data_IF_728368063916
#
_entry.id   IF_728368063916
#
_cell.length_a   1.000
_cell.length_b   1.000
_cell.length_c   1.000
_cell.angle_alpha   90.00
_cell.angle_beta   90.00
_cell.angle_gamma   90.00
#
_symmetry.space_group_name_H-M   'P 1'
#
loop_
_entity.id
_entity.type
_entity.pdbx_description
1 polymer ?
#
# COMPACT_ATOMS: atom_id res chain seq x y z
N UNK A 1 -0.13 -0.30 9.65
CA UNK A 1 -1.12 -0.04 9.91
C UNK A 1 -1.29 1.20 10.61
N UNK A 2 -2.82 1.75 10.48
CA UNK A 2 -3.07 2.59 11.57
C UNK A 2 -4.33 3.00 11.82
N UNK A 3 -5.09 3.31 13.31
CA UNK A 3 -6.40 3.64 13.60
C UNK A 3 -6.67 5.00 12.95
N UNK A 4 -8.13 4.99 12.75
CA UNK A 4 -8.53 5.93 11.63
C UNK A 4 -9.91 6.05 12.27
N UNK A 5 -9.86 7.85 12.23
CA UNK A 5 -11.76 7.95 12.75
C UNK A 5 -12.60 7.36 11.30
N UNK A 6 -13.75 6.90 12.01
CA UNK A 6 -15.16 6.17 11.33
C UNK A 6 -16.00 6.78 10.63
N UNK A 7 -15.70 8.27 10.64
CA UNK A 7 -16.59 9.14 10.33
C UNK A 7 -16.13 9.34 8.82
N UNK A 8 -17.26 9.50 8.11
CA UNK A 8 -17.52 9.62 6.56
C UNK A 8 -16.40 10.32 6.05
N UNK A 9 -16.14 10.37 4.86
CA UNK A 9 -14.56 11.17 4.51
C UNK A 9 -13.76 11.36 5.24
N UNK A 10 -13.74 10.82 6.46
CA UNK A 10 -12.57 11.24 7.74
C UNK A 10 -11.90 10.41 7.69
N UNK A 11 -10.19 10.47 6.99
CA UNK A 11 -8.69 9.84 7.22
C UNK A 11 -7.93 10.04 8.17
N UNK A 12 -8.30 11.19 8.62
CA UNK A 12 -7.21 11.27 9.88
C UNK A 12 -7.02 10.27 11.13
N UNK A 13 -5.82 10.15 11.24
CA UNK A 13 -5.58 8.82 12.53
C UNK A 13 -6.36 9.52 13.59
N UNK A 14 -6.17 8.72 14.53
CA UNK A 14 -6.83 8.87 16.15
C UNK A 14 -5.90 8.43 17.02
N UNK A 15 -5.94 8.85 18.10
CA UNK A 15 -5.50 8.32 19.38
C UNK A 15 -6.43 7.63 20.74
N UNK A 16 -5.45 7.03 21.40
CA UNK A 16 -6.67 6.53 22.48
C UNK A 16 -6.42 7.62 23.42
N UNK A 17 -7.82 7.64 24.06
CA UNK A 17 -7.80 8.26 25.30
C UNK A 17 -8.99 8.17 26.11
N UNK A 18 -8.57 7.58 27.52
CA UNK A 18 -9.41 7.20 28.75
C UNK A 18 -10.71 6.18 28.17
N UNK A 19 -10.23 5.03 27.61
CA UNK A 19 -10.54 4.13 26.92
C UNK A 19 -11.50 4.02 25.39
N UNK A 20 -11.45 5.70 24.77
CA UNK A 20 -11.97 5.26 23.52
C UNK A 20 -11.18 6.27 22.49
N UNK A 21 -11.50 5.90 21.14
CA UNK A 21 -10.91 6.97 20.20
C UNK A 21 -10.77 8.19 20.23
N UNK A 22 -10.11 8.72 20.15
CA UNK A 22 -10.46 10.60 19.75
C UNK A 22 -9.82 10.63 18.49
N UNK A 23 -10.58 11.39 17.38
CA UNK A 23 -10.04 12.17 16.14
C UNK A 23 -10.47 13.85 16.69
N UNK A 24 -9.03 14.09 16.65
CA UNK A 24 -8.50 16.02 16.14
C UNK A 24 -9.40 16.14 15.40
N UNK A 25 -9.76 16.12 14.21
CA UNK A 25 -10.30 16.66 13.30
C UNK A 25 -11.99 16.59 13.35
N UNK A 26 -12.42 15.87 13.83
CA UNK A 26 -13.51 16.09 13.86
C UNK A 26 -14.26 16.54 15.15
N UNK A 27 -13.55 16.46 16.33
CA UNK A 27 -13.92 16.53 17.76
C UNK A 27 -14.86 15.39 18.41
N UNK A 28 -14.40 14.19 18.09
CA UNK A 28 -15.35 13.44 18.31
C UNK A 28 -14.72 12.37 19.03
N UNK A 29 -15.33 11.53 20.05
CA UNK A 29 -15.01 10.33 21.02
C UNK A 29 -15.42 9.26 20.36
N UNK A 30 -14.80 7.68 20.12
CA UNK A 30 -15.70 7.35 19.57
C UNK A 30 -15.10 5.54 20.44
N UNK A 31 -15.84 4.70 20.35
CA UNK A 31 -15.39 3.19 20.70
C UNK A 31 -14.66 2.46 20.01
N UNK A 32 -15.08 2.92 18.80
CA UNK A 32 -14.36 1.69 18.10
C UNK A 32 -13.49 2.90 16.92
N UNK A 33 -12.59 2.03 15.92
CA UNK A 33 -12.11 2.95 15.13
C UNK A 33 -12.02 1.55 13.20
N UNK A 34 -11.46 2.65 12.39
CA UNK A 34 -11.15 1.89 11.11
C UNK A 34 -9.65 1.72 11.08
N UNK A 35 -8.86 0.69 10.55
CA UNK A 35 -8.05 0.20 10.26
C UNK A 35 -7.47 1.01 9.02
N UNK A 36 -6.79 1.53 8.84
CA UNK A 36 -6.17 1.68 7.73
C UNK A 36 -5.01 1.38 7.37
N UNK A 37 -4.39 0.59 5.91
CA UNK A 37 -2.78 0.51 5.52
C UNK A 37 -1.91 1.64 5.34
N UNK A 38 -0.60 1.54 6.09
CA UNK A 38 0.77 2.53 5.56
C UNK A 38 1.45 1.38 5.41
N UNK A 39 1.61 0.97 4.25
CA UNK A 39 2.74 -0.01 4.05
C UNK A 39 3.64 0.71 3.70
N UNK A 40 5.15 0.03 3.66
CA UNK A 40 6.34 0.80 3.03
C UNK A 40 6.86 -0.57 2.76
N UNK A 41 6.84 -0.70 1.65
CA UNK A 41 7.13 -2.24 0.38
C UNK A 41 9.10 -1.59 -0.04
N UNK A 42 10.18 -2.04 0.01
CA UNK A 42 11.10 -2.44 -0.98
C UNK A 42 11.25 -2.83 -2.14
N UNK A 43 10.86 -2.40 -3.07
CA UNK A 43 11.02 -2.71 -4.41
C UNK A 43 12.12 -2.37 -5.68
N UNK A 44 12.23 -3.74 -6.03
CA UNK A 44 13.65 -3.69 -7.09
C UNK A 44 13.24 -4.16 -8.60
N UNK A 45 13.81 -3.24 -9.63
CA UNK A 45 14.12 -3.36 -10.85
C UNK A 45 15.19 -4.19 -10.71
N UNK A 46 15.71 -4.34 -12.51
CA UNK A 46 17.07 -4.45 -13.09
C UNK A 46 18.46 -2.95 -12.51
N UNK A 47 17.67 -2.02 -12.47
CA UNK A 47 18.44 -0.67 -12.40
C UNK A 47 18.78 -0.48 -10.28
N UNK A 48 18.29 -1.14 -9.62
CA UNK A 48 18.27 -0.98 -7.97
C UNK A 48 17.04 -1.45 -7.81
N UNK A 49 17.12 -0.44 -6.04
CA UNK A 49 16.15 -0.80 -5.25
C UNK A 49 15.65 0.73 -4.63
N UNK A 50 14.11 0.98 -4.06
CA UNK A 50 13.37 2.08 -3.46
C UNK A 50 12.79 1.52 -2.74
N UNK A 51 12.51 2.03 -1.89
CA UNK A 51 10.95 2.14 -1.06
C UNK A 51 10.17 2.92 -1.51
N UNK A 52 8.65 2.66 -0.89
CA UNK A 52 7.86 2.97 -2.03
C UNK A 52 6.78 2.98 0.01
N UNK A 53 5.88 3.64 -0.47
CA UNK A 53 4.60 3.94 0.24
C UNK A 53 3.67 3.85 -0.17
N UNK A 54 2.93 2.78 0.08
CA UNK A 54 1.33 2.19 -0.33
C UNK A 54 0.44 2.26 0.62
N UNK A 55 -0.46 3.17 0.04
CA UNK A 55 -1.68 3.68 1.02
C UNK A 55 -2.87 2.69 1.04
N UNK A 56 -3.76 2.89 1.44
CA UNK A 56 -5.23 1.97 2.06
C UNK A 56 -5.34 1.28 0.80
N UNK A 57 -6.33 1.66 0.03
CA UNK A 57 -6.99 1.04 -0.78
C UNK A 57 -6.11 0.65 -2.51
N UNK A 58 -4.58 1.06 -2.19
CA UNK A 58 -3.40 0.56 -3.35
C UNK A 58 -3.02 -0.53 -2.14
N UNK A 59 -2.96 -0.63 -1.35
CA UNK A 59 -2.63 -1.76 -0.11
C UNK A 59 -3.77 -3.34 -0.21
N UNK A 60 -4.68 -2.50 -0.25
CA UNK A 60 -6.16 -3.49 0.00
C UNK A 60 -6.49 -4.25 -1.44
N UNK A 61 -6.16 -3.42 -2.64
CA UNK A 61 -5.92 -4.32 -3.74
C UNK A 61 -4.57 -5.09 -4.23
N UNK A 62 -3.55 -4.49 -3.62
CA UNK A 62 -2.42 -5.51 -3.64
C UNK A 62 -2.64 -7.38 -2.65
N UNK A 63 -3.05 -6.96 -1.14
CA UNK A 63 -3.20 -7.57 -0.37
C UNK A 63 -4.39 -8.61 -0.81
N UNK A 64 -5.55 -8.33 -1.39
CA UNK A 64 -7.32 -8.68 -1.21
C UNK A 64 -7.90 -9.19 0.06
N UNK A 65 -7.14 -7.92 0.96
CA UNK A 65 -7.71 -7.96 2.50
C UNK A 65 -7.82 -6.64 3.04
N UNK A 66 -8.84 -6.52 3.49
CA UNK A 66 -9.27 -5.03 4.64
C UNK A 66 -7.97 -5.08 5.61
N UNK A 67 -7.71 -3.79 6.16
CA UNK A 67 -6.56 -3.51 6.90
C UNK A 67 -7.42 -4.00 8.35
N UNK A 68 -8.87 -3.84 8.58
CA UNK A 68 -9.55 -4.46 9.51
C UNK A 68 -10.05 -5.73 9.88
N UNK A 69 -9.93 -6.56 9.02
CA UNK A 69 -9.65 -8.16 8.45
C UNK A 69 -8.54 -8.33 8.88
N UNK A 70 -7.44 -7.58 8.29
CA UNK A 70 -5.51 -8.02 8.94
C UNK A 70 -5.95 -7.90 10.61
N UNK A 71 -6.07 -6.52 10.80
CA UNK A 71 -6.46 -6.39 12.66
C UNK A 71 -7.49 -7.43 13.23
N UNK A 72 -8.22 -7.79 12.79
CA UNK A 72 -8.81 -9.11 13.42
C UNK A 72 -8.13 -10.76 13.77
N UNK A 73 -7.22 -10.54 12.30
CA UNK A 73 -6.28 -11.87 12.24
C UNK A 73 -5.42 -11.68 13.36
N UNK A 74 -4.74 -10.51 13.40
CA UNK A 74 -3.75 -10.31 14.53
C UNK A 74 -4.47 -10.60 15.86
N UNK A 75 -5.12 -10.11 16.24
CA UNK A 75 -5.89 -10.02 17.71
C UNK A 75 -6.38 -11.52 17.41
N UNK A 76 -7.01 -12.17 16.98
CA UNK A 76 -7.15 -13.85 17.11
C UNK A 76 -6.20 -14.71 16.92
N UNK A 77 -4.72 -14.10 17.28
CA UNK A 77 -3.54 -14.65 16.94
C UNK A 77 -2.91 -16.03 16.02
N UNK A 78 -3.64 -15.99 14.50
CA UNK A 78 -3.68 -16.42 13.50
C UNK A 78 -2.84 -15.83 12.94
N UNK A 79 -1.24 -15.91 13.65
CA UNK A 79 0.04 -15.79 13.25
C UNK A 79 0.50 -16.47 11.13
N UNK A 80 -0.03 -17.49 11.32
CA UNK A 80 0.24 -18.12 10.33
C UNK A 80 -0.45 -17.88 8.78
N UNK A 81 -1.79 -17.50 8.94
CA UNK A 81 -2.94 -16.57 8.19
C UNK A 81 -2.27 -15.45 7.69
N UNK A 82 -1.96 -14.36 8.93
CA UNK A 82 -0.86 -13.11 8.32
C UNK A 82 0.27 -13.53 7.56
N UNK A 83 1.13 -14.47 7.93
CA UNK A 83 2.10 -14.10 6.89
C UNK A 83 1.87 -14.93 5.75
N UNK A 84 1.37 -15.32 5.46
CA UNK A 84 0.34 -16.26 4.40
C UNK A 84 0.28 -15.09 3.38
N UNK A 85 -0.90 -14.32 3.89
CA UNK A 85 -1.12 -13.01 3.28
C UNK A 85 0.11 -12.27 2.65
N UNK A 86 1.08 -12.11 3.64
CA UNK A 86 2.07 -11.07 3.11
C UNK A 86 3.54 -11.90 2.38
N UNK A 87 3.24 -13.40 2.42
CA UNK A 87 4.05 -14.20 1.53
C UNK A 87 3.76 -14.41 0.21
N UNK A 88 2.21 -14.50 -0.25
CA UNK A 88 1.61 -14.42 -1.21
C UNK A 88 1.88 -13.31 -2.42
N UNK A 89 2.25 -11.81 -1.66
CA UNK A 89 2.71 -10.88 -2.88
C UNK A 89 3.91 -10.49 -2.92
N UNK A 90 5.09 -11.19 -1.61
CA UNK A 90 6.45 -10.82 -1.67
C UNK A 90 6.93 -11.87 -3.22
N UNK A 91 8.27 -10.84 -3.38
CA UNK A 91 8.80 -11.97 -4.95
C UNK A 91 7.36 -11.93 -5.99
N UNK A 92 6.69 -11.05 -6.45
CA UNK A 92 5.84 -11.21 -7.10
C UNK A 92 6.10 -9.90 -8.24
N UNK A 93 5.98 -10.15 -9.63
CA UNK A 93 6.29 -8.88 -10.20
C UNK A 93 5.21 -7.96 -10.76
N UNK A 94 5.10 -6.87 -10.40
CA UNK A 94 3.76 -6.02 -10.78
C UNK A 94 4.14 -4.45 -11.73
N UNK A 95 3.35 -4.47 -12.26
CA UNK A 95 3.73 -2.89 -13.24
C UNK A 95 3.39 -1.77 -11.68
N UNK A 96 4.03 -1.16 -11.40
CA UNK A 96 3.53 0.55 -10.45
C UNK A 96 3.77 1.59 -11.09
N UNK A 97 2.62 2.14 -10.66
CA UNK A 97 2.24 3.64 -10.86
C UNK A 97 3.30 4.45 -9.65
N UNK A 98 4.22 5.36 -10.00
CA UNK A 98 5.09 6.05 -8.83
C UNK A 98 5.28 7.33 -8.82
N UNK A 99 4.55 7.95 -7.98
CA UNK A 99 4.68 9.41 -7.76
C UNK A 99 5.10 9.61 -6.83
N UNK A 100 6.30 10.79 -7.12
CA UNK A 100 7.43 11.10 -6.25
C UNK A 100 6.48 12.71 -4.93
N UNK A 101 6.73 12.60 -3.95
CA UNK A 101 6.33 13.78 -3.37
C UNK A 101 7.16 14.08 -2.24
N UNK A 102 7.56 15.41 -2.45
CA UNK A 102 7.95 16.48 -1.67
C UNK A 102 6.91 17.10 -0.74
N UNK A 103 7.31 16.54 0.76
CA UNK A 103 7.22 17.33 1.91
C UNK A 103 8.24 17.70 2.60
N UNK A 104 7.97 18.59 3.51
CA UNK A 104 9.13 19.26 4.70
C UNK A 104 9.07 18.41 5.60
N UNK A 105 8.53 17.30 5.69
CA UNK A 105 8.45 16.13 6.87
C UNK A 105 8.92 14.98 6.16
N UNK A 106 9.02 14.54 4.60
CA UNK A 106 9.30 13.46 4.28
C UNK A 106 10.05 13.78 2.81
N UNK A 107 11.44 14.11 2.54
CA UNK A 107 12.04 14.17 1.60
C UNK A 107 12.50 13.03 0.35
N UNK A 108 11.92 12.99 -0.62
CA UNK A 108 12.21 12.19 -1.34
C UNK A 108 11.18 10.77 -1.31
N UNK A 109 9.55 11.40 -1.16
CA UNK A 109 9.05 10.07 -0.52
C UNK A 109 8.53 9.12 -2.00
N UNK A 110 8.58 8.15 -2.05
CA UNK A 110 7.82 7.66 -3.60
C UNK A 110 6.91 6.68 -2.78
N UNK A 111 5.51 7.22 -3.45
CA UNK A 111 4.23 6.86 -3.11
C UNK A 111 4.02 5.87 -4.44
N UNK A 112 2.80 4.59 -4.47
CA UNK A 112 2.54 3.72 -5.30
C UNK A 112 1.10 4.39 -5.49
N UNK A 113 0.94 4.88 -6.23
CA UNK A 113 -0.65 5.32 -7.28
C UNK A 113 -1.80 3.90 -7.29
N UNK A 114 -0.97 3.03 -7.90
CA UNK A 114 -1.51 1.72 -8.82
C UNK A 114 -0.58 1.36 -8.64
N UNK A 115 -0.52 -0.66 -8.27
CA UNK A 115 0.25 -2.11 -8.05
C UNK A 115 -0.87 -2.53 -9.53
N UNK A 116 -0.43 -3.53 -10.33
CA UNK A 116 -0.92 -4.48 -10.88
C UNK A 116 -0.59 -5.69 -11.14
N UNK A 117 -0.57 -6.87 -11.26
CA UNK A 117 0.08 -7.61 -11.33
C UNK A 117 0.46 -7.47 -12.64
N UNK A 118 1.96 -8.10 -13.13
CA UNK A 118 2.29 -7.98 -14.58
C UNK A 118 1.70 -9.30 -15.35
N UNK A 119 1.14 -10.12 -15.13
CA UNK A 119 0.29 -10.96 -15.46
C UNK A 119 -0.67 -10.91 -16.44
N UNK A 120 -1.29 -9.75 -15.68
CA UNK A 120 -2.69 -9.16 -16.45
C UNK A 120 -2.33 -8.07 -17.60
N UNK A 121 -1.28 -7.77 -17.54
CA UNK A 121 -0.90 -6.81 -18.56
C UNK A 121 0.57 -6.96 -19.68
N UNK A 122 0.58 -8.67 -19.63
CA UNK A 122 2.00 -9.36 -19.85
C UNK A 122 2.42 -8.88 -21.23
N UNK A 123 1.08 -9.07 -22.20
CA UNK A 123 0.66 -9.21 -23.62
C UNK A 123 1.03 -7.53 -24.20
N UNK A 124 0.38 -6.67 -23.28
CA UNK A 124 1.03 -4.97 -23.47
C UNK A 124 2.54 -4.81 -23.03
N UNK A 125 2.72 -5.25 -21.99
CA UNK A 125 4.26 -5.04 -21.45
C UNK A 125 5.24 -5.26 -22.38
N UNK A 126 5.28 -6.94 -23.16
CA UNK A 126 6.07 -7.55 -24.10
C UNK A 126 6.07 -6.68 -25.51
N UNK A 127 4.90 -6.21 -26.05
CA UNK A 127 4.73 -5.10 -26.48
C UNK A 127 5.62 -4.13 -27.15
N UNK A 128 5.66 -3.16 -25.67
CA UNK A 128 6.03 -2.09 -25.29
C UNK A 128 7.94 -2.32 -25.31
N UNK A 129 8.34 -3.61 -24.16
CA UNK A 129 9.39 -3.76 -24.67
C UNK A 129 10.36 -4.34 -25.76
N UNK A 130 9.51 -4.95 -27.00
CA UNK A 130 9.91 -5.24 -28.13
C UNK A 130 10.71 -4.01 -29.05
N UNK A 131 9.34 -3.43 -28.63
CA UNK A 131 9.20 -1.80 -29.45
C UNK A 131 10.57 -0.55 -28.78
N UNK A 132 10.88 -0.73 -27.51
CA UNK A 132 12.12 -0.55 -26.76
C UNK A 132 13.67 -0.91 -27.65
N UNK A 133 13.63 -1.96 -27.50
CA UNK A 133 14.66 -3.27 -28.21
C UNK A 133 15.20 -3.08 -29.65
N UNK A 134 13.79 -2.33 -30.45
CA UNK A 134 13.66 -2.19 -32.35
C UNK A 134 14.50 -0.61 -32.36
N UNK A 135 14.04 -0.22 -30.98
CA UNK A 135 14.70 1.55 -31.46
C UNK A 135 16.18 1.61 -30.55
N UNK A 136 16.69 0.58 -30.52
CA UNK A 136 18.06 0.48 -30.30
C UNK A 136 18.75 -0.04 -31.28
N UNK A 137 18.50 -1.24 -32.22
CA UNK A 137 18.72 -1.55 -33.43
C UNK A 137 18.77 -1.10 -34.90
N UNK A 138 17.99 0.15 -34.50
CA UNK A 138 18.11 1.29 -35.87
C UNK A 138 18.75 2.81 -35.73
N UNK A 139 19.96 2.02 -35.57
CA UNK A 139 21.46 2.84 -35.06
C UNK A 139 22.50 2.02 -35.47
#
# INVERSE_FOLDING_TARGET
MYPSCISENCKKKVNRQDNQWFCSSCSKKMQNCHWRFNLKARIHDYSGSCFVTIFDQTAQSLLGISANQIQNIIHSGKIKEYHKIFQNVKYQEYLLKITKKNSKKFMNSFVAESITPIRNEIIEYSKYLIKIIHSYSSN
#
